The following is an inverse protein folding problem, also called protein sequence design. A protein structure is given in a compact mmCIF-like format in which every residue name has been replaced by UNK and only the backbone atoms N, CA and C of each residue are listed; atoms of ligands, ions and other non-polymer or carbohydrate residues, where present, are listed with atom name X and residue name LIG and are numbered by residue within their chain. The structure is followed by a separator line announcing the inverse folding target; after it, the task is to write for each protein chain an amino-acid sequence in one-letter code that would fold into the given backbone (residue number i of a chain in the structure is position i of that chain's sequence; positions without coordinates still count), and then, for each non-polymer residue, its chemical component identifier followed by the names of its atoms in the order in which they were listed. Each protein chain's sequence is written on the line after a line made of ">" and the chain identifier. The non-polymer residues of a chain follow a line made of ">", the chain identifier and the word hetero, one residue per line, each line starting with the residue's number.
data_IF_388981141960
#
_entry.id   IF_388981141960
#
_cell.length_a   1.000
_cell.length_b   1.000
_cell.length_c   1.000
_cell.angle_alpha   90.00
_cell.angle_beta   90.00
_cell.angle_gamma   90.00
#
_symmetry.space_group_name_H-M   'P 1'
#
loop_
_entity.id
_entity.type
_entity.pdbx_description
1 polymer ?
#
# COMPACT_ATOMS: atom_id res chain seq x y z
N UNK A 1 6.33 -46.89 13.01
CA UNK A 1 4.88 -46.52 12.94
C UNK A 1 4.57 -46.12 14.87
N UNK A 2 4.86 -45.06 14.84
CA UNK A 2 3.99 -44.71 16.41
C UNK A 2 3.16 -44.10 15.45
N UNK A 3 1.41 -45.43 15.70
CA UNK A 3 0.29 -44.28 15.87
C UNK A 3 0.01 -44.48 17.18
N UNK A 4 -0.34 -42.64 17.16
CA UNK A 4 -0.36 -41.84 18.28
C UNK A 4 -1.96 -42.45 18.42
N UNK A 5 -2.36 -43.01 19.76
CA UNK A 5 -3.38 -44.13 20.81
C UNK A 5 -4.10 -42.95 21.40
N UNK A 6 -3.74 -41.68 20.76
CA UNK A 6 -4.60 -40.72 21.63
C UNK A 6 -6.23 -40.81 20.46
N UNK A 7 -7.25 -40.81 21.36
CA UNK A 7 -8.83 -40.21 20.58
C UNK A 7 -8.43 -38.86 20.93
N UNK A 8 -8.51 -38.14 19.12
CA UNK A 8 -8.48 -37.20 19.26
C UNK A 8 -9.58 -36.69 18.61
N UNK A 9 -10.67 -35.19 19.07
CA UNK A 9 -11.79 -34.66 18.79
C UNK A 9 -11.09 -34.34 17.05
N UNK A 10 -12.24 -34.51 16.38
CA UNK A 10 -12.59 -34.14 15.12
C UNK A 10 -13.27 -32.85 15.14
N UNK A 11 -12.40 -31.61 14.31
CA UNK A 11 -12.71 -30.41 14.44
C UNK A 11 -12.94 -30.07 12.78
N UNK A 12 -13.84 -29.37 12.59
CA UNK A 12 -13.92 -28.28 11.43
C UNK A 12 -13.15 -27.50 11.45
N UNK A 13 -12.66 -27.10 10.35
CA UNK A 13 -11.67 -26.04 10.28
C UNK A 13 -12.54 -24.66 10.47
N UNK A 14 -13.83 -24.41 10.32
CA UNK A 14 -14.26 -23.50 10.48
C UNK A 14 -14.47 -23.20 12.23
N UNK A 15 -13.97 -24.10 13.10
CA UNK A 15 -14.16 -24.12 14.73
C UNK A 15 -12.87 -23.39 14.72
N UNK A 16 -11.76 -23.60 13.91
CA UNK A 16 -10.09 -23.22 13.99
C UNK A 16 -9.90 -22.20 13.64
N UNK A 17 -10.58 -21.96 12.76
CA UNK A 17 -9.94 -20.33 12.46
C UNK A 17 -11.29 -19.66 12.52
N UNK A 18 -10.66 -18.27 12.87
CA UNK A 18 -11.75 -17.31 13.30
C UNK A 18 -12.90 -16.26 12.09
N UNK A 19 -14.22 -16.47 12.40
CA UNK A 19 -15.23 -15.84 11.02
C UNK A 19 -14.63 -15.21 10.17
N UNK A 20 -13.73 -14.06 10.66
CA UNK A 20 -13.35 -13.26 9.53
C UNK A 20 -12.49 -13.84 8.56
N UNK A 21 -11.27 -14.88 8.97
CA UNK A 21 -10.70 -15.20 8.29
C UNK A 21 -11.29 -16.81 7.32
N UNK A 22 -12.31 -16.91 7.59
CA UNK A 22 -12.67 -17.86 6.60
C UNK A 22 -12.88 -17.77 5.19
N UNK A 23 -12.68 -16.46 4.81
CA UNK A 23 -12.44 -15.79 3.54
C UNK A 23 -11.10 -15.78 2.68
N UNK A 24 -10.13 -15.69 4.06
CA UNK A 24 -8.84 -16.05 3.35
C UNK A 24 -8.97 -17.50 3.38
N UNK A 25 -9.20 -18.41 4.22
CA UNK A 25 -9.25 -19.83 3.65
C UNK A 25 -9.70 -20.10 2.83
N UNK A 26 -10.86 -19.73 2.01
CA UNK A 26 -11.59 -19.90 0.64
C UNK A 26 -10.49 -19.42 -0.17
N UNK A 27 -10.17 -18.33 -0.37
CA UNK A 27 -9.72 -17.60 -1.41
C UNK A 27 -7.91 -18.64 -1.31
N UNK A 28 -7.52 -19.06 -0.38
CA UNK A 28 -6.05 -19.95 0.28
C UNK A 28 -6.49 -21.62 -0.89
N UNK A 29 -7.52 -21.62 -0.31
CA UNK A 29 -7.88 -23.22 -1.25
C UNK A 29 -8.32 -22.99 -2.58
N UNK A 30 -8.84 -22.11 -2.81
CA UNK A 30 -9.22 -21.95 -4.51
C UNK A 30 -7.43 -21.79 -5.02
N UNK A 31 -6.17 -22.05 -4.74
CA UNK A 31 -5.06 -22.14 -5.47
C UNK A 31 -4.82 -21.26 -6.94
N UNK A 32 -6.07 -20.07 -6.79
CA UNK A 32 -6.02 -19.16 -7.76
C UNK A 32 -4.83 -17.57 -7.40
N UNK A 33 -4.88 -17.62 -6.36
CA UNK A 33 -4.37 -16.50 -5.91
C UNK A 33 -2.68 -16.97 -5.40
N UNK A 34 -1.72 -16.38 -5.94
CA UNK A 34 -0.67 -16.34 -5.58
C UNK A 34 0.33 -15.94 -4.04
N UNK A 35 -0.72 -14.42 -3.82
CA UNK A 35 -0.34 -13.59 -2.95
C UNK A 35 -1.62 -13.31 -2.22
N UNK A 36 -1.41 -13.86 -0.65
CA UNK A 36 -2.43 -13.49 -0.16
C UNK A 36 -2.31 -12.67 1.18
N UNK A 37 -2.58 -11.10 0.65
CA UNK A 37 -2.27 -9.97 1.69
C UNK A 37 -3.09 -9.81 3.19
N UNK A 38 -2.61 -10.66 4.05
CA UNK A 38 -3.48 -10.63 5.58
C UNK A 38 -3.12 -8.53 6.02
N UNK A 39 -4.04 -7.49 5.70
CA UNK A 39 -3.67 -6.20 6.31
C UNK A 39 -4.28 -5.89 7.34
N UNK A 40 -4.42 -4.67 8.43
CA UNK A 40 -5.13 -4.21 9.28
C UNK A 40 -3.94 -4.29 10.54
N UNK A 41 -5.21 -3.40 11.64
CA UNK A 41 -4.51 -3.62 12.87
C UNK A 41 -3.77 -4.79 14.00
N UNK A 42 -3.68 -4.29 15.21
CA UNK A 42 -3.03 -4.96 16.10
C UNK A 42 -4.43 -5.64 16.64
N UNK A 43 -4.37 -6.87 17.47
CA UNK A 43 -5.24 -7.94 17.89
C UNK A 43 -6.43 -8.56 17.05
N UNK A 44 -6.32 -8.25 15.52
CA UNK A 44 -6.58 -9.15 14.43
C UNK A 44 -6.73 -10.26 13.92
N UNK A 45 -5.98 -11.12 14.77
CA UNK A 45 -5.87 -12.30 15.06
C UNK A 45 -5.15 -13.14 13.05
N UNK A 46 -4.38 -12.25 12.81
CA UNK A 46 -3.65 -12.56 11.45
C UNK A 46 -2.74 -13.71 11.62
N UNK A 47 -2.01 -13.37 12.11
CA UNK A 47 -0.63 -14.32 12.54
C UNK A 47 -1.12 -15.87 12.92
N UNK A 48 -2.02 -15.75 13.35
CA UNK A 48 -2.67 -16.67 14.42
C UNK A 48 -3.61 -18.07 13.14
N UNK A 49 -4.19 -17.21 12.40
CA UNK A 49 -4.99 -18.44 11.42
C UNK A 49 -4.11 -17.95 10.62
N UNK A 50 -3.19 -17.60 10.00
CA UNK A 50 -2.39 -17.88 8.84
C UNK A 50 -1.18 -19.35 9.37
N UNK A 51 -1.08 -19.03 10.64
CA UNK A 51 0.15 -20.00 11.12
C UNK A 51 -0.65 -21.85 11.65
N UNK A 52 -1.78 -21.54 11.51
CA UNK A 52 -2.89 -21.97 11.40
C UNK A 52 -3.28 -23.11 9.88
N UNK A 53 -3.76 -22.25 8.70
CA UNK A 53 -3.67 -22.35 7.72
C UNK A 53 -2.63 -24.12 6.73
N UNK A 54 -1.03 -22.96 7.48
CA UNK A 54 0.05 -23.54 6.56
C UNK A 54 0.38 -24.65 7.56
N UNK A 55 0.14 -24.65 8.84
CA UNK A 55 0.44 -25.72 9.76
C UNK A 55 -0.50 -27.01 8.93
N UNK A 56 -1.67 -26.48 9.17
CA UNK A 56 -2.92 -27.75 8.12
C UNK A 56 -2.33 -28.08 6.54
N UNK A 57 -1.73 -27.54 6.22
CA UNK A 57 -1.49 -27.56 4.67
C UNK A 57 0.26 -28.06 4.61
N UNK A 58 0.64 -27.55 5.33
CA UNK A 58 2.21 -28.53 5.65
C UNK A 58 1.67 -30.33 6.37
N UNK A 59 0.87 -30.52 6.89
CA UNK A 59 0.10 -31.52 7.48
C UNK A 59 -0.06 -32.28 6.22
N UNK A 60 -1.25 -32.07 5.29
CA UNK A 60 -1.54 -32.55 4.32
C UNK A 60 -0.70 -32.33 3.10
N UNK A 61 0.22 -31.70 2.59
CA UNK A 61 1.15 -31.92 1.60
C UNK A 61 2.54 -32.34 1.61
N UNK A 62 2.80 -32.75 0.50
CA UNK A 62 4.42 -33.18 0.84
C UNK A 62 5.26 -32.11 0.27
N UNK A 63 5.12 -30.82 1.24
CA UNK A 63 5.87 -29.67 0.82
C UNK A 63 6.40 -29.03 1.76
N UNK A 64 7.74 -28.01 1.51
CA UNK A 64 8.22 -27.50 2.67
C UNK A 64 7.55 -25.92 2.37
N UNK A 65 7.53 -25.26 4.33
CA UNK A 65 7.21 -23.61 3.80
C UNK A 65 8.54 -23.05 4.41
N UNK A 66 8.05 -21.67 3.93
CA UNK A 66 9.29 -20.94 4.25
C UNK A 66 8.56 -19.76 4.84
N UNK A 67 9.32 -19.36 6.10
CA UNK A 67 8.60 -18.15 6.69
C UNK A 67 9.64 -17.29 7.19
N UNK A 68 9.27 -16.09 6.34
CA UNK A 68 10.50 -14.97 6.47
C UNK A 68 9.79 -13.64 7.42
N UNK A 69 10.39 -12.54 8.04
CA UNK A 69 10.73 -12.01 8.42
C UNK A 69 11.67 -10.93 8.02
N UNK A 70 12.34 -9.80 7.99
CA UNK A 70 13.26 -8.92 7.88
C UNK A 70 14.24 -9.00 8.89
N UNK A 71 14.49 -9.12 10.24
CA UNK A 71 15.46 -9.28 11.03
C UNK A 71 15.56 -10.92 11.49
N UNK A 72 16.51 -11.60 11.02
CA UNK A 72 16.34 -13.17 11.34
C UNK A 72 16.70 -13.39 12.97
N UNK A 73 17.28 -12.80 13.78
CA UNK A 73 16.81 -12.45 15.40
C UNK A 73 15.46 -11.96 16.04
N UNK A 74 14.75 -12.41 15.09
CA UNK A 74 13.24 -11.83 15.69
C UNK A 74 12.71 -13.20 15.34
N UNK A 75 12.92 -14.15 14.58
CA UNK A 75 12.15 -15.09 14.08
C UNK A 75 12.08 -16.17 15.08
N UNK A 76 12.51 -16.66 16.43
CA UNK A 76 12.68 -17.55 17.36
C UNK A 76 11.87 -16.97 18.29
N UNK A 77 11.39 -16.17 18.70
CA UNK A 77 10.25 -15.26 19.46
C UNK A 77 9.21 -14.59 18.95
N UNK A 78 8.95 -14.81 17.34
CA UNK A 78 7.51 -14.58 16.53
C UNK A 78 6.94 -15.66 15.73
N UNK A 79 7.53 -15.76 14.50
CA UNK A 79 6.75 -16.74 13.72
C UNK A 79 6.92 -18.52 14.27
N UNK A 80 8.20 -18.76 14.64
CA UNK A 80 8.77 -20.06 15.81
C UNK A 80 7.32 -19.97 16.60
N UNK A 81 7.61 -19.49 17.31
CA UNK A 81 6.48 -19.45 18.29
C UNK A 81 5.03 -19.55 17.71
N UNK A 82 4.43 -18.70 16.87
CA UNK A 82 3.10 -18.92 16.50
C UNK A 82 3.11 -20.19 15.73
N UNK A 83 4.64 -20.78 14.85
CA UNK A 83 3.81 -22.20 14.29
C UNK A 83 3.60 -22.91 15.20
N UNK A 84 4.48 -22.83 16.49
CA UNK A 84 4.77 -24.00 17.48
C UNK A 84 2.98 -24.01 19.14
N UNK A 85 2.51 -22.40 18.05
CA UNK A 85 1.40 -22.36 19.19
C UNK A 85 0.33 -22.83 18.27
N UNK A 86 0.29 -23.06 17.10
CA UNK A 86 -0.66 -23.50 15.94
C UNK A 86 -0.43 -25.05 16.19
N UNK A 87 0.34 -25.80 16.14
CA UNK A 87 0.67 -27.37 16.30
C UNK A 87 0.06 -27.66 17.31
N UNK A 88 0.44 -27.11 18.59
CA UNK A 88 -0.29 -27.10 19.76
C UNK A 88 -2.23 -27.00 19.56
N UNK A 89 -2.67 -25.75 18.95
CA UNK A 89 -4.30 -25.62 19.43
C UNK A 89 -4.75 -27.19 18.26
N UNK A 90 -4.00 -27.36 17.45
CA UNK A 90 -4.39 -28.35 16.41
C UNK A 90 -4.16 -29.38 17.04
N UNK A 91 -3.74 -29.60 18.80
CA UNK A 91 -2.98 -30.89 19.37
C UNK A 91 -2.75 -31.78 18.32
N UNK A 92 -1.80 -31.60 17.51
CA UNK A 92 -0.53 -32.52 16.63
C UNK A 92 0.66 -32.37 17.11
N UNK A 93 1.17 -31.81 18.27
CA UNK A 93 2.20 -31.96 18.81
C UNK A 93 3.06 -33.00 18.35
N UNK A 94 2.68 -34.46 18.96
CA UNK A 94 3.20 -35.48 18.44
C UNK A 94 3.58 -36.08 17.64
N UNK A 95 3.48 -35.37 16.42
CA UNK A 95 3.96 -35.37 14.88
C UNK A 95 5.12 -34.38 14.68
N UNK A 96 5.47 -33.43 15.34
CA UNK A 96 6.70 -32.51 15.61
C UNK A 96 7.59 -32.37 15.65
N UNK A 97 8.87 -32.24 15.36
CA UNK A 97 10.34 -31.82 16.03
C UNK A 97 10.58 -30.61 15.87
N UNK A 98 11.10 -29.89 17.06
CA UNK A 98 11.34 -28.34 17.06
C UNK A 98 13.14 -28.27 17.18
N UNK A 99 13.46 -27.82 15.95
CA UNK A 99 14.87 -27.25 15.89
C UNK A 99 15.26 -26.24 16.32
N UNK A 100 16.32 -26.18 16.47
CA UNK A 100 16.92 -24.51 16.75
C UNK A 100 18.10 -23.92 16.10
N UNK A 101 19.01 -25.22 15.44
CA UNK A 101 20.01 -24.83 14.52
C UNK A 101 20.00 -26.11 13.39
N UNK A 102 19.99 -25.90 11.98
CA UNK A 102 18.50 -24.69 11.75
C UNK A 102 17.31 -24.29 12.54
N UNK A 103 17.06 -23.19 12.23
CA UNK A 103 15.68 -23.01 12.75
C UNK A 103 14.76 -23.63 11.58
N UNK A 104 14.41 -24.93 12.08
CA UNK A 104 13.23 -25.74 11.57
C UNK A 104 12.19 -26.26 12.37
N UNK A 105 10.73 -26.41 12.13
CA UNK A 105 9.94 -27.45 12.90
C UNK A 105 9.37 -28.40 11.65
N UNK A 106 9.62 -30.02 11.76
CA UNK A 106 9.72 -30.96 10.64
C UNK A 106 8.37 -31.59 11.16
N UNK A 107 7.40 -31.84 10.53
CA UNK A 107 6.40 -32.33 10.13
C UNK A 107 7.22 -34.47 10.11
N UNK A 108 7.22 -35.35 11.35
CA UNK A 108 7.49 -36.36 11.86
C UNK A 108 7.33 -37.64 11.08
N UNK A 109 6.01 -37.73 10.51
CA UNK A 109 5.98 -38.31 9.74
C UNK A 109 5.84 -38.57 8.34
N UNK A 110 6.18 -37.55 7.50
CA UNK A 110 6.88 -37.86 5.84
C UNK A 110 8.38 -37.02 6.50
N UNK A 111 8.64 -36.00 6.94
CA UNK A 111 9.91 -35.46 6.97
C UNK A 111 9.67 -33.60 6.47
N UNK A 112 9.18 -33.45 5.50
CA UNK A 112 8.32 -31.91 5.42
C UNK A 112 8.94 -31.39 6.52
N UNK A 113 8.61 -29.82 6.14
CA UNK A 113 9.15 -29.22 7.30
C UNK A 113 8.71 -27.64 7.60
N UNK A 114 8.28 -26.61 8.12
CA UNK A 114 8.91 -25.52 8.38
C UNK A 114 10.36 -24.71 8.07
N UNK A 115 10.62 -23.73 7.18
CA UNK A 115 12.17 -22.85 7.46
C UNK A 115 11.78 -21.74 7.89
N UNK A 116 12.56 -21.22 8.75
CA UNK A 116 12.84 -19.74 9.14
C UNK A 116 14.06 -19.14 8.62
N UNK A 117 13.86 -17.91 8.41
CA UNK A 117 14.65 -17.21 7.74
C UNK A 117 14.14 -15.20 7.75
N UNK A 118 15.61 -15.07 8.12
CA UNK A 118 15.43 -13.35 7.89
C UNK A 118 16.42 -13.01 6.76
N UNK A 119 15.70 -11.70 6.43
CA UNK A 119 16.37 -11.11 4.89
C UNK A 119 17.51 -9.48 5.57
N UNK A 120 17.76 -10.00 6.56
CA UNK A 120 18.79 -8.89 7.31
C UNK A 120 20.35 -8.92 6.36
N UNK A 121 20.86 -10.90 5.89
CA UNK A 121 21.59 -10.95 5.38
C UNK A 121 21.60 -11.35 3.38
N UNK A 122 21.95 -10.80 3.11
CA UNK A 122 21.43 -11.21 1.18
C UNK A 122 21.78 -12.26 1.07
N UNK A 123 23.00 -12.99 1.26
CA UNK A 123 23.48 -14.33 1.39
C UNK A 123 22.27 -16.01 1.86
N UNK A 124 21.77 -15.40 2.69
CA UNK A 124 20.76 -16.12 3.32
C UNK A 124 19.52 -16.64 2.13
N UNK A 125 19.34 -16.05 1.76
CA UNK A 125 17.65 -15.81 0.65
C UNK A 125 18.38 -16.54 -0.61
N UNK A 126 19.57 -16.47 -1.56
CA UNK A 126 19.69 -17.17 -2.36
C UNK A 126 20.09 -18.78 -2.19
N UNK A 127 20.13 -19.44 -1.01
CA UNK A 127 20.46 -20.61 -0.78
C UNK A 127 19.36 -21.30 -0.31
N UNK A 128 18.24 -20.96 -0.77
CA UNK A 128 17.08 -21.82 0.03
C UNK A 128 16.69 -22.83 -0.84
N UNK A 129 17.57 -23.64 -0.78
CA UNK A 129 17.07 -25.45 -1.82
C UNK A 129 16.81 -26.25 -0.62
N UNK A 130 15.71 -27.07 -0.66
CA UNK A 130 15.73 -28.53 0.23
C UNK A 130 15.44 -29.47 -0.78
N UNK A 131 16.05 -30.63 -0.62
CA UNK A 131 16.51 -31.62 -1.61
C UNK A 131 15.63 -33.00 -1.40
N UNK A 132 14.74 -32.70 0.08
CA UNK A 132 13.62 -33.64 0.21
C UNK A 132 12.29 -33.88 -0.15
N UNK A 133 12.15 -32.24 -0.21
CA UNK A 133 10.46 -31.73 -0.56
C UNK A 133 10.26 -30.40 -1.00
N UNK A 134 10.17 -29.93 -2.37
CA UNK A 134 9.84 -28.35 -2.94
C UNK A 134 9.18 -27.84 -2.10
N UNK A 135 10.21 -26.46 -2.20
CA UNK A 135 9.70 -25.70 -1.05
C UNK A 135 8.54 -24.68 -2.05
N UNK A 136 7.06 -24.47 -1.72
CA UNK A 136 5.76 -24.06 -2.42
C UNK A 136 5.13 -23.22 -1.65
N UNK A 137 5.30 -22.82 -0.35
CA UNK A 137 4.94 -21.96 0.26
C UNK A 137 5.63 -21.21 0.67
N UNK A 138 5.27 -19.96 1.16
CA UNK A 138 5.65 -18.98 1.97
C UNK A 138 5.57 -17.93 3.26
N UNK A 139 5.46 -17.03 4.00
CA UNK A 139 4.95 -15.82 4.86
C UNK A 139 6.03 -15.38 4.98
N UNK A 140 5.85 -14.14 4.50
CA UNK A 140 6.09 -12.59 5.44
C UNK A 140 5.66 -12.56 5.95
N UNK A 141 6.16 -12.19 7.38
CA UNK A 141 5.43 -11.44 8.59
C UNK A 141 6.13 -10.57 8.65
N UNK A 142 5.52 -9.49 9.05
CA UNK A 142 5.73 -7.65 9.52
C UNK A 142 6.21 -7.31 7.92
N UNK A 143 5.79 -7.66 7.12
CA UNK A 143 5.99 -7.25 5.73
C UNK A 143 6.39 -5.66 5.69
N UNK A 144 5.66 -4.25 6.27
CA UNK A 144 5.98 -3.47 6.79
C UNK A 144 7.67 -3.36 7.25
N UNK A 145 8.12 -3.87 7.85
CA UNK A 145 9.53 -4.16 8.03
C UNK A 145 10.76 -4.30 6.56
N UNK A 146 10.02 -4.15 5.84
CA UNK A 146 11.00 -4.48 4.80
C UNK A 146 11.17 -3.18 3.59
N UNK A 147 12.58 -2.97 3.33
CA UNK A 147 12.51 -1.79 2.66
C UNK A 147 11.87 -1.24 1.41
N UNK A 148 11.73 -2.14 0.63
CA UNK A 148 10.51 -1.79 -1.04
C UNK A 148 10.40 -3.43 -1.41
N UNK A 149 9.57 -3.40 -2.26
CA UNK A 149 8.77 -4.27 -2.79
C UNK A 149 10.09 -4.96 -3.63
N UNK A 150 11.03 -4.26 -3.82
CA UNK A 150 12.52 -5.11 -4.71
C UNK A 150 13.22 -6.55 -3.63
N UNK A 151 13.17 -6.22 -2.42
CA UNK A 151 13.87 -7.11 -1.24
C UNK A 151 12.70 -8.25 -1.61
N UNK A 152 11.69 -7.79 -1.40
CA UNK A 152 10.49 -9.05 -1.18
C UNK A 152 10.54 -10.16 -2.37
N UNK A 153 10.32 -9.08 -3.85
CA UNK A 153 10.76 -9.95 -4.88
C UNK A 153 11.72 -10.86 -4.92
N UNK A 154 12.93 -10.14 -4.77
CA UNK A 154 14.27 -10.97 -4.64
C UNK A 154 13.99 -12.41 -4.08
N UNK A 155 13.11 -12.51 -2.85
CA UNK A 155 13.30 -13.41 -1.96
C UNK A 155 12.20 -14.38 -2.70
N UNK A 156 11.14 -14.07 -3.22
CA UNK A 156 10.23 -15.07 -3.91
C UNK A 156 10.70 -15.59 -5.48
N UNK A 157 11.85 -15.10 -6.26
CA UNK A 157 12.49 -15.36 -6.96
C UNK A 157 13.31 -16.55 -6.84
N UNK A 158 13.64 -16.70 -5.62
CA UNK A 158 14.73 -17.61 -5.08
C UNK A 158 14.02 -18.61 -4.49
N UNK A 159 12.32 -18.32 -4.27
CA UNK A 159 11.62 -19.61 -3.87
C UNK A 159 10.80 -20.60 -5.63
N UNK A 160 10.60 -19.84 -6.52
CA UNK A 160 10.20 -19.63 -8.07
C UNK A 160 10.87 -20.71 -8.65
N UNK A 161 12.00 -21.20 -8.56
CA UNK A 161 12.89 -21.71 -9.19
C UNK A 161 12.62 -22.80 -10.12
N UNK A 162 11.28 -24.10 -9.65
CA UNK A 162 10.94 -24.97 -9.60
C UNK A 162 9.93 -25.06 -10.62
N UNK A 163 9.73 -26.06 -11.77
CA UNK A 163 8.33 -26.53 -12.15
C UNK A 163 8.06 -27.33 -10.65
N UNK A 164 6.92 -26.99 -10.33
CA UNK A 164 6.29 -27.58 -9.38
C UNK A 164 5.50 -29.35 -10.50
N UNK A 165 5.05 -30.11 -10.04
CA UNK A 165 4.47 -31.09 -10.12
C UNK A 165 3.08 -31.12 -10.35
N UNK A 166 2.16 -31.62 -11.09
CA UNK A 166 0.24 -31.29 -11.14
C UNK A 166 -0.26 -31.51 -9.82
N UNK A 167 -0.76 -30.59 -9.77
CA UNK A 167 -1.74 -29.97 -8.60
C UNK A 167 -0.52 -28.84 -7.59
N UNK A 168 0.59 -28.73 -7.57
CA UNK A 168 1.45 -27.68 -6.92
C UNK A 168 1.28 -26.45 -7.31
N UNK A 169 1.22 -25.28 -6.97
CA UNK A 169 1.12 -24.33 -7.02
C UNK A 169 2.38 -22.94 -5.79
N UNK A 170 3.14 -22.37 -6.59
CA UNK A 170 3.89 -21.37 -5.73
C UNK A 170 2.18 -20.56 -5.04
N UNK A 171 2.27 -20.58 -3.44
CA UNK A 171 1.58 -19.25 -3.42
C UNK A 171 1.89 -19.35 -1.69
N UNK A 172 0.86 -17.65 -0.99
CA UNK A 172 1.85 -17.68 0.15
C UNK A 172 1.14 -16.44 0.82
N UNK A 173 1.76 -16.30 1.91
CA UNK A 173 0.79 -15.00 2.89
C UNK A 173 1.86 -13.95 2.90
N UNK A 174 1.16 -12.62 2.95
CA UNK A 174 2.21 -11.09 3.43
C UNK A 174 1.12 -11.34 4.73
N UNK A 175 1.80 -10.78 6.02
CA UNK A 175 1.36 -10.41 7.00
C UNK A 175 1.80 -9.08 7.70
N UNK A 176 0.70 -7.79 7.96
CA UNK A 176 1.66 -6.45 8.51
C UNK A 176 0.67 -5.46 9.27
N UNK A 177 1.20 -4.54 9.98
CA UNK A 177 0.44 -3.72 10.09
C UNK A 177 0.34 -2.37 9.08
N UNK A 178 -0.06 -1.77 9.02
CA UNK A 178 0.12 -0.99 8.13
C UNK A 178 0.86 0.86 8.71
N UNK A 179 1.85 0.93 7.94
CA UNK A 179 2.60 2.02 8.61
C UNK A 179 2.02 3.35 8.80
N UNK A 180 2.26 4.24 9.76
CA UNK A 180 1.93 5.51 9.98
C UNK A 180 1.52 6.38 8.34
N UNK A 181 2.54 6.11 7.95
CA UNK A 181 2.84 6.89 6.62
C UNK A 181 2.18 6.33 5.26
N UNK A 182 1.94 7.17 4.85
CA UNK A 182 0.54 6.54 3.33
C UNK A 182 1.36 6.37 2.24
N UNK A 183 2.66 7.21 2.35
CA UNK A 183 3.50 7.27 1.38
C UNK A 183 4.62 5.04 1.60
N UNK A 184 4.32 4.77 2.55
CA UNK A 184 5.18 3.84 2.76
C UNK A 184 4.83 2.70 1.30
N UNK A 185 5.58 1.95 0.84
CA UNK A 185 5.66 0.99 0.04
C UNK A 185 4.53 -0.38 0.03
N UNK A 186 4.18 -0.82 1.05
CA UNK A 186 3.37 -1.80 1.75
C UNK A 186 1.88 -0.47 1.65
N UNK A 187 1.45 0.45 1.86
CA UNK A 187 0.15 1.38 1.89
C UNK A 187 -0.09 1.63 0.82
N UNK A 188 1.01 2.18 -0.45
CA UNK A 188 0.96 2.06 -1.64
C UNK A 188 0.69 1.38 -2.33
N UNK A 189 1.31 0.01 -2.18
CA UNK A 189 0.82 -1.38 -3.13
C UNK A 189 -0.65 -1.59 -2.60
N UNK A 190 -0.96 -1.64 -1.64
CA UNK A 190 -1.56 -2.79 -0.93
C UNK A 190 -3.02 -1.79 -0.49
N UNK A 191 -2.78 -0.54 -0.66
CA UNK A 191 -4.38 0.19 -0.26
C UNK A 191 -4.76 1.54 -1.13
N UNK A 192 -3.71 2.09 -1.62
CA UNK A 192 -4.39 3.35 -2.67
C UNK A 192 -3.81 2.67 -4.09
N UNK A 193 -3.07 1.96 -4.04
CA UNK A 193 -3.01 1.54 -5.99
C UNK A 193 -3.74 0.16 -6.45
N UNK A 194 -3.88 -0.57 -5.54
CA UNK A 194 -4.67 -2.00 -5.42
C UNK A 194 -5.38 -1.98 -6.48
N UNK A 195 -5.64 -2.41 -7.73
CA UNK A 195 -6.93 -2.96 -7.98
C UNK A 195 -7.22 -4.67 -8.50
N UNK A 196 -7.98 -4.71 -8.52
CA UNK A 196 -8.54 -6.27 -8.32
C UNK A 196 -7.49 -7.11 -9.26
N UNK A 197 -7.08 -7.70 -9.13
CA UNK A 197 -5.30 -8.79 -9.73
C UNK A 197 -5.98 -10.35 -9.55
N UNK A 198 -5.65 -11.16 -10.55
CA UNK A 198 -5.90 -12.79 -10.37
C UNK A 198 -5.48 -13.10 -10.36
N UNK A 199 -4.51 -13.01 -9.22
CA UNK A 199 -2.93 -13.06 -8.92
C UNK A 199 -2.80 -13.06 -6.96
N UNK A 200 -3.77 -11.65 -6.73
CA UNK A 200 -3.60 -11.17 -4.97
C UNK A 200 -4.61 -11.31 -4.56
N UNK A 201 -5.42 -11.51 -3.42
CA UNK A 201 -6.10 -11.70 -2.89
C UNK A 201 -5.56 -10.52 -1.51
N UNK A 202 -6.58 -9.66 -1.18
CA UNK A 202 -5.97 -8.26 0.36
C UNK A 202 -7.07 -8.63 0.91
N UNK A 203 -6.96 -8.90 2.20
CA UNK A 203 -8.12 -9.07 3.20
C UNK A 203 -7.80 -7.86 4.15
N UNK A 204 -8.38 -7.12 4.82
CA UNK A 204 -8.67 -6.12 6.27
C UNK A 204 -9.07 -7.09 7.36
N UNK A 205 -8.73 -7.12 8.60
CA UNK A 205 -9.27 -6.77 9.90
C UNK A 205 -8.63 -6.13 10.90
N UNK A 206 -9.39 -6.44 11.52
CA UNK A 206 -9.07 -5.43 12.96
C UNK A 206 -9.38 -6.27 14.33
N UNK A 207 -9.23 -5.53 15.49
CA UNK A 207 -9.24 -6.71 16.68
C UNK A 207 -10.86 -6.80 16.51
N UNK A 208 -11.72 -6.09 16.69
CA UNK A 208 -12.97 -6.33 16.47
C UNK A 208 -13.52 -7.44 15.92
N UNK A 209 -12.61 -7.97 15.14
CA UNK A 209 -13.24 -9.35 14.20
C UNK A 209 -12.51 -10.54 14.96
N UNK A 210 -12.09 -10.11 16.25
CA UNK A 210 -11.35 -11.57 16.66
C UNK A 210 -12.35 -11.63 18.01
N UNK A 211 -13.00 -13.06 18.04
CA UNK A 211 -13.60 -13.27 19.13
C UNK A 211 -12.97 -14.07 20.22
N UNK A 212 -11.68 -13.61 19.83
CA UNK A 212 -10.26 -13.94 21.38
C UNK A 212 -9.99 -13.45 22.30
N UNK A 213 -10.31 -12.18 21.29
CA UNK A 213 -9.54 -10.64 22.16
C UNK A 213 -9.60 -10.86 23.19
N UNK A 214 -8.66 -10.17 23.98
CA UNK A 214 -9.26 -10.39 25.84
C UNK A 214 -9.63 -8.44 26.19
N UNK A 215 -10.74 -8.74 27.14
CA UNK A 215 -11.28 -7.43 27.65
C UNK A 215 -10.50 -6.42 28.11
N UNK A 216 -9.29 -6.81 28.80
CA UNK A 216 -7.80 -5.70 28.73
C UNK A 216 -7.56 -4.66 27.57
N UNK A 217 -7.51 -5.85 26.30
CA UNK A 217 -7.11 -4.94 25.09
C UNK A 217 -8.07 -4.44 25.13
N UNK A 218 -9.63 -4.77 24.64
CA UNK A 218 -10.74 -3.99 24.20
C UNK A 218 -10.54 -2.57 25.32
N UNK A 219 -10.79 -2.59 26.45
CA UNK A 219 -10.64 -1.73 27.50
C UNK A 219 -9.42 -0.58 26.53
N UNK A 220 -8.23 -1.11 26.56
CA UNK A 220 -7.23 -0.69 26.33
C UNK A 220 -7.37 0.51 25.23
N UNK A 221 -8.06 -0.57 24.11
CA UNK A 221 -8.25 0.23 22.68
C UNK A 221 -9.34 1.65 22.50
N UNK A 222 -10.52 0.98 23.47
CA UNK A 222 -11.48 2.20 23.82
C UNK A 222 -11.01 3.36 24.58
N UNK A 223 -10.31 3.04 25.38
CA UNK A 223 -9.65 3.99 26.09
C UNK A 223 -8.64 4.97 25.03
N UNK A 224 -7.58 4.79 24.45
CA UNK A 224 -7.35 5.32 23.40
C UNK A 224 -7.84 5.78 22.11
N UNK A 225 -9.25 5.37 21.98
CA UNK A 225 -10.32 5.83 21.25
C UNK A 225 -10.80 6.88 21.51
N UNK A 226 -11.02 7.61 23.01
CA UNK A 226 -11.62 8.44 23.63
C UNK A 226 -10.42 9.75 23.32
N UNK A 227 -9.13 8.98 23.98
CA UNK A 227 -8.02 9.93 24.47
C UNK A 227 -6.95 10.90 22.84
N UNK A 228 -7.13 9.74 21.96
CA UNK A 228 -6.48 10.23 20.84
C UNK A 228 -7.13 8.92 19.34
N UNK A 229 -7.98 9.87 18.96
CA UNK A 229 -8.97 9.50 17.94
C UNK A 229 -7.90 8.88 16.71
N UNK A 230 -7.06 9.36 16.37
CA UNK A 230 -6.10 9.48 14.99
C UNK A 230 -4.89 8.14 15.67
N UNK A 231 -4.46 8.15 17.09
CA UNK A 231 -3.83 6.84 17.18
C UNK A 231 -4.76 5.96 17.36
N UNK A 232 -6.06 5.74 17.53
CA UNK A 232 -6.80 4.67 17.61
C UNK A 232 -7.43 3.71 15.94
N UNK A 233 -7.78 4.94 15.35
CA UNK A 233 -7.65 4.96 13.22
C UNK A 233 -6.30 3.96 13.41
N UNK A 234 -5.05 4.35 13.52
CA UNK A 234 -3.96 3.29 13.09
C UNK A 234 -3.55 2.16 13.94
N UNK A 235 -3.80 2.59 15.12
CA UNK A 235 -2.96 1.09 16.12
C UNK A 235 -3.90 -0.39 16.06
N UNK A 236 -5.19 0.36 15.91
CA UNK A 236 -6.45 -0.55 16.04
C UNK A 236 -6.80 -1.32 15.00
N UNK A 237 -7.03 0.35 14.11
CA UNK A 237 -8.02 -0.56 12.99
C UNK A 237 -7.18 -0.25 11.38
N UNK A 238 -5.75 -0.04 11.66
CA UNK A 238 -4.64 0.10 10.78
C UNK A 238 -5.20 0.61 9.72
N UNK A 239 -5.46 1.80 9.89
CA UNK A 239 -5.57 3.02 8.80
C UNK A 239 -4.12 3.90 9.01
N UNK A 240 -3.77 4.10 7.99
CA UNK A 240 -2.89 4.80 7.72
C UNK A 240 -3.17 6.07 7.45
N UNK A 241 -2.63 6.80 8.73
CA UNK A 241 -3.44 8.45 9.44
C UNK A 241 -2.37 9.26 8.91
N UNK A 242 -1.29 9.42 7.92
CA UNK A 242 -0.27 10.44 7.64
C UNK A 242 0.53 10.94 9.26
N UNK A 243 0.86 11.95 9.11
CA UNK A 243 1.73 12.89 10.47
C UNK A 243 0.59 13.05 11.25
N UNK A 244 -0.79 12.93 11.07
CA UNK A 244 -1.97 13.01 11.60
C UNK A 244 -2.33 14.69 12.21
N UNK A 245 -2.14 15.73 10.73
CA UNK A 245 -2.50 16.23 10.25
C UNK A 245 -2.64 16.37 8.96
N UNK A 246 -4.03 16.38 8.08
CA UNK A 246 -4.61 15.69 6.99
C UNK A 246 -4.43 17.17 5.87
N UNK A 247 -2.87 16.95 4.97
CA UNK A 247 -3.26 18.16 4.32
C UNK A 247 -4.16 18.83 3.44
N UNK A 248 -5.11 18.04 2.60
CA UNK A 248 -6.47 18.67 1.90
C UNK A 248 -7.29 17.72 2.89
N UNK A 249 -8.12 18.22 4.04
CA UNK A 249 -9.05 17.89 4.86
C UNK A 249 -10.57 18.15 4.03
N UNK A 250 -10.19 18.95 3.00
CA UNK A 250 -11.37 19.15 2.39
C UNK A 250 -10.95 18.18 1.19
N UNK A 251 -10.38 16.93 0.90
CA UNK A 251 -10.88 15.58 -0.19
C UNK A 251 -11.96 14.94 -0.48
N UNK A 252 -12.53 15.09 -1.57
CA UNK A 252 -13.45 14.17 -1.90
C UNK A 252 -13.06 13.23 -2.78
N UNK A 253 -13.11 12.16 -2.52
CA UNK A 253 -12.66 10.79 -3.41
C UNK A 253 -14.03 10.28 -3.89
N UNK A 254 -14.83 10.99 -4.84
CA UNK A 254 -15.73 9.79 -5.43
C UNK A 254 -16.17 10.64 -7.16
N UNK A 255 -16.73 9.53 -7.64
CA UNK A 255 -17.58 9.42 -9.07
C UNK A 255 -17.76 11.03 -9.24
N UNK A 256 -17.59 11.57 -10.01
CA UNK A 256 -18.10 13.14 -10.85
C UNK A 256 -19.00 12.71 -12.08
N UNK A 257 -20.54 13.15 -11.53
CA UNK A 257 -21.74 12.91 -12.53
C UNK A 257 -21.36 13.91 -13.44
N UNK A 258 -21.86 13.27 -14.91
CA UNK A 258 -22.01 14.20 -16.25
C UNK A 258 -22.66 15.32 -15.97
N UNK A 259 -23.45 15.63 -15.16
CA UNK A 259 -24.29 16.86 -14.95
C UNK A 259 -23.40 18.38 -14.14
N UNK A 260 -22.42 17.98 -12.96
CA UNK A 260 -21.12 18.08 -12.31
C UNK A 260 -20.42 18.65 -13.59
N UNK A 261 -19.89 18.05 -14.52
CA UNK A 261 -19.06 18.40 -15.50
C UNK A 261 -19.87 19.57 -16.36
N UNK A 262 -21.13 19.21 -16.98
CA UNK A 262 -21.75 20.01 -17.76
C UNK A 262 -21.80 21.44 -16.87
N UNK A 263 -21.82 21.61 -16.00
CA UNK A 263 -22.12 22.72 -15.29
C UNK A 263 -20.46 23.54 -14.73
N UNK A 264 -20.25 23.28 -15.38
CA UNK A 264 -18.29 23.81 -15.33
C UNK A 264 -18.48 25.01 -16.66
N UNK A 265 -18.18 25.91 -16.42
CA UNK A 265 -17.95 27.05 -17.72
C UNK A 265 -15.86 27.25 -18.02
N UNK A 266 -15.13 26.50 -17.05
CA UNK A 266 -13.74 27.19 -16.87
C UNK A 266 -13.05 26.20 -16.47
N UNK A 267 -11.62 25.58 -17.13
CA UNK A 267 -10.75 24.41 -17.05
C UNK A 267 -9.44 25.23 -16.54
N UNK A 268 -8.57 24.58 -15.97
CA UNK A 268 -7.54 24.65 -15.67
C UNK A 268 -6.47 23.66 -15.83
N UNK A 269 -5.46 23.94 -16.67
CA UNK A 269 -4.34 23.03 -17.18
C UNK A 269 -2.93 23.02 -16.64
N UNK A 270 -1.89 22.34 -16.25
CA UNK A 270 -1.21 22.71 -15.27
C UNK A 270 -0.09 21.43 -15.50
N UNK A 271 1.11 21.67 -15.83
CA UNK A 271 2.17 20.77 -16.14
C UNK A 271 3.29 21.03 -15.37
N UNK A 272 3.54 19.97 -14.36
CA UNK A 272 4.43 19.62 -14.18
C UNK A 272 6.07 18.49 -14.39
N UNK A 273 7.23 19.30 -15.01
CA UNK A 273 7.41 18.24 -15.54
C UNK A 273 8.32 17.15 -15.31
N UNK A 274 8.88 15.92 -15.88
CA UNK A 274 9.69 15.14 -15.41
C UNK A 274 9.62 13.87 -16.69
N UNK A 275 11.36 13.46 -16.66
CA UNK A 275 11.71 12.62 -17.91
C UNK A 275 11.77 10.84 -17.11
N UNK A 276 12.85 11.24 -16.36
CA UNK A 276 13.75 10.28 -16.02
C UNK A 276 12.91 9.17 -15.04
N UNK A 277 13.35 9.43 -13.71
CA UNK A 277 12.50 8.83 -12.80
C UNK A 277 11.65 9.81 -12.26
N UNK A 278 11.03 10.95 -12.53
CA UNK A 278 10.31 11.48 -12.05
C UNK A 278 9.10 11.63 -13.52
N UNK A 279 8.45 11.54 -12.97
CA UNK A 279 7.19 11.34 -13.89
C UNK A 279 6.52 12.74 -14.43
N UNK A 280 6.31 12.67 -15.61
CA UNK A 280 5.39 14.18 -16.20
C UNK A 280 4.38 14.00 -16.10
N UNK A 281 3.61 15.15 -15.62
CA UNK A 281 1.99 15.13 -14.81
C UNK A 281 1.22 16.65 -15.60
N UNK A 282 0.43 15.80 -15.98
CA UNK A 282 -0.58 16.72 -16.80
C UNK A 282 -1.63 16.67 -16.13
N UNK A 283 -2.11 18.02 -15.94
CA UNK A 283 -3.33 17.76 -15.08
C UNK A 283 -4.95 18.30 -15.21
N UNK A 284 -6.12 18.46 -15.88
CA UNK A 284 -6.88 19.36 -16.23
C UNK A 284 -8.32 19.03 -15.07
N UNK A 285 -8.05 20.46 -14.39
CA UNK A 285 -9.29 20.91 -13.67
C UNK A 285 -10.45 21.29 -14.01
N UNK A 286 -11.71 21.02 -13.79
CA UNK A 286 -12.77 22.33 -13.64
C UNK A 286 -12.78 23.08 -12.70
N UNK A 287 -13.25 24.05 -12.57
CA UNK A 287 -13.19 25.07 -11.39
C UNK A 287 -14.57 26.10 -11.18
N UNK A 288 -15.53 25.27 -10.38
CA UNK A 288 -16.61 26.33 -9.73
C UNK A 288 -15.97 27.18 -8.76
N UNK A 289 -15.77 28.87 -9.58
CA UNK A 289 -14.98 29.37 -8.70
C UNK A 289 -16.12 30.42 -7.86
N UNK A 290 -17.18 30.23 -7.83
CA UNK A 290 -18.25 30.82 -7.15
C UNK A 290 -18.46 29.84 -5.78
N UNK A 291 -18.40 28.43 -6.04
CA UNK A 291 -18.20 27.87 -4.63
C UNK A 291 -16.82 27.20 -4.06
N UNK A 292 -16.08 27.82 -4.94
CA UNK A 292 -14.58 27.73 -4.64
C UNK A 292 -14.29 25.71 -4.59
N UNK A 293 -14.69 25.02 -5.41
CA UNK A 293 -14.67 23.97 -5.69
C UNK A 293 -13.83 23.25 -6.87
N UNK A 294 -13.03 22.29 -7.15
CA UNK A 294 -12.52 22.02 -8.60
C UNK A 294 -12.43 20.76 -8.03
N UNK A 295 -12.79 20.14 -9.23
CA UNK A 295 -13.00 18.44 -10.08
C UNK A 295 -11.84 18.25 -11.16
N UNK A 296 -11.22 17.11 -10.91
CA UNK A 296 -10.53 16.22 -12.11
C UNK A 296 -10.99 15.66 -12.52
N UNK A 297 -10.39 16.24 -14.14
CA UNK A 297 -11.25 15.96 -15.13
C UNK A 297 -10.79 15.18 -15.60
N UNK A 298 -9.31 15.23 -15.99
CA UNK A 298 -8.50 14.45 -17.34
C UNK A 298 -7.06 14.69 -16.34
N UNK A 299 -6.30 13.88 -16.88
CA UNK A 299 -4.65 13.32 -16.44
C UNK A 299 -4.23 12.81 -17.87
N UNK A 300 -2.62 13.18 -17.65
CA UNK A 300 -1.68 12.28 -18.46
C UNK A 300 -0.57 12.54 -17.80
N UNK A 301 -0.07 11.31 -17.27
CA UNK A 301 0.85 11.31 -16.20
C UNK A 301 1.81 10.09 -16.48
N UNK A 302 3.23 9.60 -16.41
CA UNK A 302 4.31 8.80 -16.47
C UNK A 302 5.50 9.15 -16.59
N UNK A 303 6.37 8.22 -16.26
CA UNK A 303 7.46 8.15 -17.01
C UNK A 303 8.19 8.40 -18.39
N UNK A 304 9.44 9.11 -18.56
CA UNK A 304 9.82 8.61 -20.07
C UNK A 304 8.96 9.17 -21.18
N UNK A 305 7.91 10.03 -20.69
CA UNK A 305 6.64 10.86 -21.79
C UNK A 305 7.39 11.99 -22.35
N UNK A 306 7.70 11.97 -23.78
CA UNK A 306 7.85 13.35 -24.58
C UNK A 306 6.97 14.24 -24.84
N UNK A 307 7.67 15.36 -25.08
CA UNK A 307 6.54 16.61 -25.06
C UNK A 307 5.81 16.30 -26.38
N UNK A 308 6.05 15.86 -27.35
CA UNK A 308 5.19 15.42 -28.48
C UNK A 308 4.30 14.53 -27.78
N UNK A 309 4.49 13.65 -27.33
CA UNK A 309 3.21 12.76 -26.81
C UNK A 309 2.44 13.55 -25.67
N UNK A 310 2.68 14.59 -25.22
CA UNK A 310 2.00 14.98 -24.54
C UNK A 310 0.63 16.11 -25.01
N UNK A 311 1.88 16.94 -26.35
CA UNK A 311 1.24 17.73 -27.09
C UNK A 311 0.11 16.80 -28.08
N UNK A 312 0.18 15.54 -28.34
CA UNK A 312 -0.97 14.89 -28.84
C UNK A 312 -1.62 14.60 -28.06
N UNK A 313 -1.59 13.94 -26.95
CA UNK A 313 -2.53 14.24 -26.23
C UNK A 313 -3.69 15.38 -26.42
N UNK A 314 -3.30 16.44 -25.77
CA UNK A 314 -4.24 17.69 -25.41
C UNK A 314 -4.36 18.05 -26.70
N UNK A 315 -4.07 17.97 -27.90
CA UNK A 315 -4.64 18.23 -29.48
C UNK A 315 -5.92 17.14 -29.61
N UNK A 316 -5.30 15.84 -29.52
CA UNK A 316 -6.49 14.52 -29.25
C UNK A 316 -7.74 15.21 -28.66
N UNK A 317 -7.56 15.82 -27.58
CA UNK A 317 -8.88 15.59 -26.73
C UNK A 317 -9.68 17.42 -26.90
N UNK A 318 -8.62 18.46 -28.03
CA UNK A 318 -9.00 19.54 -27.87
C UNK A 318 -9.22 20.38 -26.98
N UNK A 319 -7.76 20.52 -26.32
CA UNK A 319 -7.98 21.43 -24.93
C UNK A 319 -7.26 22.50 -25.38
N UNK A 320 -8.05 23.74 -25.54
CA UNK A 320 -7.31 24.86 -26.19
C UNK A 320 -7.11 25.54 -25.01
N UNK A 321 -7.72 25.93 -23.79
CA UNK A 321 -7.04 26.52 -22.52
C UNK A 321 -5.85 26.60 -22.20
N UNK A 322 -5.47 27.86 -21.95
CA UNK A 322 -3.79 27.91 -21.74
C UNK A 322 -3.54 26.99 -20.37
N UNK A 323 -2.32 26.27 -20.74
CA UNK A 323 -1.73 25.02 -19.75
C UNK A 323 -0.17 26.19 -18.90
N UNK A 324 -0.30 26.43 -17.82
CA UNK A 324 0.41 26.72 -16.83
C UNK A 324 1.40 25.58 -16.60
N UNK A 325 2.40 26.02 -17.20
CA UNK A 325 3.87 24.66 -16.55
C UNK A 325 4.98 25.11 -15.37
N UNK A 326 5.41 24.30 -15.19
CA UNK A 326 6.65 24.87 -14.20
C UNK A 326 7.75 25.66 -15.30
N UNK A 327 8.17 26.85 -14.74
CA UNK A 327 8.86 27.92 -15.42
C UNK A 327 10.50 27.18 -15.33
N UNK A 328 10.67 26.22 -15.19
CA UNK A 328 12.39 25.60 -14.57
C UNK A 328 12.29 24.84 -15.67
N UNK A 329 11.61 24.40 -16.81
CA UNK A 329 12.03 24.12 -17.91
C UNK A 329 11.51 25.46 -18.94
N UNK A 330 12.18 26.63 -19.38
CA UNK A 330 11.29 26.96 -20.82
C UNK A 330 11.67 26.68 -22.01
N UNK A 331 12.38 26.04 -22.20
CA UNK A 331 12.76 25.09 -23.57
C UNK A 331 11.31 24.09 -23.89
N UNK A 332 10.80 23.56 -23.19
CA UNK A 332 9.73 22.42 -23.10
C UNK A 332 8.35 23.15 -23.19
N UNK A 333 7.98 24.34 -22.67
CA UNK A 333 7.19 25.55 -22.69
C UNK A 333 7.21 25.51 -24.39
N UNK A 334 8.65 26.05 -24.44
CA UNK A 334 8.76 26.61 -26.20
C UNK A 334 7.95 25.76 -26.98
N UNK A 335 8.98 24.15 -26.52
CA UNK A 335 8.35 22.75 -27.99
C UNK A 335 6.76 22.76 -27.77
N UNK A 336 5.77 23.18 -26.52
CA UNK A 336 4.51 22.97 -26.75
C UNK A 336 3.73 23.95 -27.50
N UNK A 337 4.21 24.95 -27.71
CA UNK A 337 4.00 26.40 -28.22
C UNK A 337 4.23 25.81 -30.01
N UNK A 338 5.24 25.28 -30.25
CA UNK A 338 5.44 24.44 -31.35
C UNK A 338 4.82 23.85 -32.13
N UNK A 339 3.94 23.31 -31.28
CA UNK A 339 2.83 22.22 -31.21
C UNK A 339 1.16 23.10 -31.78
N UNK A 340 1.51 24.65 -31.66
CA UNK A 340 -0.04 25.39 -31.54
C UNK A 340 -0.51 25.18 -30.27
N UNK A 341 -0.07 24.66 -29.20
CA UNK A 341 -0.70 24.80 -27.71
C UNK A 341 -0.30 25.93 -26.93
N UNK A 342 -1.51 26.51 -26.60
CA UNK A 342 -1.55 27.73 -25.53
C UNK A 342 -0.73 27.45 -24.33
N UNK A 343 0.80 27.86 -24.12
CA UNK A 343 1.17 27.02 -23.08
C UNK A 343 2.33 28.58 -22.26
N UNK A 344 2.44 28.50 -20.84
CA UNK A 344 3.04 29.26 -19.95
C UNK A 344 3.35 28.79 -18.87
N UNK A 345 4.66 29.72 -18.33
CA UNK A 345 5.26 29.51 -17.00
C UNK A 345 4.92 29.99 -16.09
N UNK A 346 4.40 29.10 -15.34
CA UNK A 346 3.90 29.82 -13.83
C UNK A 346 4.78 30.67 -13.31
N UNK A 347 4.75 31.52 -12.37
CA UNK A 347 5.29 33.06 -12.05
C UNK A 347 5.63 32.63 -10.56
N UNK A 348 7.03 31.75 -9.97
CA UNK A 348 7.51 31.37 -8.95
C UNK A 348 8.17 32.48 -8.11
N UNK A 349 7.66 32.72 -6.98
CA UNK A 349 8.63 33.80 -5.57
C UNK A 349 8.81 32.90 -4.39
N UNK A 350 9.58 33.27 -3.43
CA UNK A 350 9.73 32.70 -2.17
C UNK A 350 8.43 32.51 -1.56
N UNK A 351 8.15 31.31 -1.65
CA UNK A 351 6.65 30.99 -0.69
C UNK A 351 5.64 30.51 -1.55
N UNK A 352 5.97 30.79 -2.49
CA UNK A 352 4.98 30.51 -3.81
C UNK A 352 4.46 28.43 -4.07
N UNK A 353 5.19 28.17 -2.98
CA UNK A 353 4.88 26.37 -2.94
C UNK A 353 3.92 26.59 -1.44
N UNK A 354 4.22 26.90 -0.54
CA UNK A 354 3.57 27.28 0.67
C UNK A 354 2.01 27.89 0.02
N UNK A 355 2.12 28.68 -0.34
CA UNK A 355 1.18 29.41 -0.53
C UNK A 355 0.16 28.82 -1.48
N UNK A 356 0.38 27.91 -2.45
CA UNK A 356 -0.71 27.24 -3.37
C UNK A 356 -1.22 26.18 -2.79
N UNK A 357 0.17 25.32 -2.24
CA UNK A 357 -0.21 24.35 -0.79
C UNK A 357 -1.78 24.73 -0.14
N UNK A 358 -1.52 25.79 0.65
CA UNK A 358 -2.35 26.60 1.78
C UNK A 358 -3.91 26.83 0.81
N UNK A 359 -3.63 27.57 -0.35
CA UNK A 359 -4.91 27.98 -1.45
C UNK A 359 -5.72 26.61 -1.87
N UNK A 360 -5.04 25.02 -1.90
CA UNK A 360 -5.73 24.21 -2.31
C UNK A 360 -6.35 23.65 -1.12
N UNK A 361 -5.99 23.64 0.33
CA UNK A 361 -6.38 23.16 1.76
C UNK A 361 -8.00 24.47 1.75
N UNK A 362 -7.69 25.70 1.66
CA UNK A 362 -8.07 26.57 1.60
C UNK A 362 -9.98 26.83 0.82
N UNK A 363 -10.13 25.22 -0.33
CA UNK A 363 -10.76 25.07 -1.34
C UNK A 363 -11.94 24.57 0.03
N UNK A 364 -13.16 24.86 -0.68
CA UNK A 364 -14.53 24.11 0.03
C UNK A 364 -14.14 22.67 -0.37
N UNK A 365 -13.95 22.19 -1.50
CA UNK A 365 -13.81 20.90 -2.11
C UNK A 365 -12.86 20.63 -3.29
N UNK A 366 -11.83 19.83 -2.65
CA UNK A 366 -10.90 18.83 -4.10
C UNK A 366 -11.98 17.78 -4.15
N UNK A 367 -12.43 17.43 -5.53
CA UNK A 367 -13.00 16.50 -6.07
C UNK A 367 -12.33 15.74 -6.80
N UNK A 368 -12.27 14.28 -6.45
CA UNK A 368 -11.05 13.58 -7.39
C UNK A 368 -12.34 12.25 -7.77
N UNK A 369 -11.90 12.28 -8.93
CA UNK A 369 -12.89 10.76 -9.62
C UNK A 369 -11.31 9.67 -9.76
N UNK A 370 -11.29 9.05 -9.08
CA UNK A 370 -10.24 7.40 -9.18
C UNK A 370 -10.47 7.21 -10.50
N UNK A 371 -11.59 6.84 -10.95
CA UNK A 371 -11.61 6.17 -12.73
C UNK A 371 -11.17 6.90 -13.69
N UNK A 372 -11.14 8.32 -13.67
CA UNK A 372 -10.56 9.58 -13.78
C UNK A 372 -9.35 9.40 -14.56
N UNK A 373 -9.20 9.72 -12.98
CA UNK A 373 -8.10 10.42 -12.54
C UNK A 373 -7.30 9.67 -11.68
N UNK A 374 -7.03 8.45 -11.86
CA UNK A 374 -6.09 7.90 -10.93
C UNK A 374 -4.62 8.20 -10.49
N UNK A 375 -3.87 8.98 -11.02
CA UNK A 375 -2.46 9.37 -10.85
C UNK A 375 -3.05 10.78 -9.84
N UNK A 376 -3.58 11.46 -10.18
CA UNK A 376 -4.08 12.72 -8.86
C UNK A 376 -4.10 12.30 -7.62
N UNK A 377 -5.32 11.15 -7.61
CA UNK A 377 -6.10 10.88 -6.43
C UNK A 377 -5.21 9.71 -5.65
N UNK A 378 -4.03 9.35 -6.37
CA UNK A 378 -3.04 8.04 -5.76
C UNK A 378 -2.12 9.49 -4.81
N UNK A 379 -1.65 10.53 -5.57
CA UNK A 379 -0.98 11.77 -4.48
C UNK A 379 -1.97 12.53 -3.74
N UNK A 380 -2.83 13.12 -4.34
CA UNK A 380 -3.55 13.28 -2.60
C UNK A 380 -3.75 12.93 -1.96
N UNK A 381 -4.13 11.73 -1.78
CA UNK A 381 -4.34 10.84 -0.88
C UNK A 381 -3.31 10.61 -0.15
N UNK A 382 -2.10 10.13 -1.01
CA UNK A 382 -0.85 9.76 -0.06
C UNK A 382 -0.20 11.02 0.73
N UNK A 383 -0.35 12.15 -0.30
CA UNK A 383 0.97 13.36 0.59
C UNK A 383 0.54 13.53 1.96
N UNK A 384 1.82 14.26 2.48
CA UNK A 384 1.69 14.46 3.96
C UNK A 384 2.61 15.36 4.23
N UNK A 385 2.47 16.34 5.30
CA UNK A 385 3.50 17.38 5.70
C UNK A 385 5.21 16.66 5.43
N UNK A 386 6.01 17.32 5.09
CA UNK A 386 7.17 17.06 5.60
C UNK A 386 7.51 16.85 7.16
N UNK A 387 8.61 16.32 7.35
CA UNK A 387 9.10 16.24 8.78
C UNK A 387 10.06 16.88 9.44
N UNK A 388 10.44 17.19 10.00
CA UNK A 388 12.07 17.22 11.01
C UNK A 388 12.39 15.78 11.15
N UNK A 389 14.36 16.03 11.80
CA UNK A 389 14.82 15.08 12.22
C UNK A 389 14.04 14.45 13.40
N UNK A 390 13.31 14.98 14.31
CA UNK A 390 12.37 14.48 15.49
C UNK A 390 11.54 13.74 15.67
N UNK A 391 10.94 14.28 13.83
CA UNK A 391 9.21 13.36 13.49
C UNK A 391 8.68 15.07 13.70
N UNK A 392 8.70 15.73 13.55
CA UNK A 392 7.54 17.30 13.84
C UNK A 392 7.27 17.75 12.59
N UNK A 393 5.92 17.85 12.16
CA UNK A 393 5.68 17.96 10.70
C UNK A 393 6.46 19.40 10.23
N UNK A 394 6.57 20.20 9.08
CA UNK A 394 6.96 21.06 8.75
C UNK A 394 5.55 22.15 8.18
N UNK A 395 5.96 23.12 7.49
CA UNK A 395 4.97 23.81 6.78
C UNK A 395 4.85 23.71 5.47
N UNK A 396 5.21 22.70 4.99
CA UNK A 396 5.31 22.16 3.38
C UNK A 396 5.15 20.91 3.48
N UNK A 397 4.64 20.23 2.02
CA UNK A 397 4.39 19.27 2.14
C UNK A 397 5.57 18.18 1.86
N UNK A 398 5.79 16.94 1.94
CA UNK A 398 6.72 15.89 1.03
C UNK A 398 7.14 16.18 0.10
N UNK A 399 8.31 16.38 0.30
CA UNK A 399 8.50 16.58 -1.79
C UNK A 399 9.11 15.64 -2.61
N UNK A 400 7.81 14.41 -2.35
CA UNK A 400 7.70 12.88 -2.95
C UNK A 400 6.86 12.47 -3.52
N UNK A 401 6.92 11.94 -4.66
CA UNK A 401 5.27 12.17 -5.37
C UNK A 401 3.83 13.32 -5.66
N UNK A 402 5.02 14.49 -5.31
CA UNK A 402 4.09 15.41 -5.70
C UNK A 402 3.13 16.22 -7.05
N UNK A 403 4.41 15.35 -7.58
CA UNK A 403 3.92 15.81 -9.34
C UNK A 403 2.35 16.27 -9.58
N UNK A 404 1.54 16.00 -9.34
CA UNK A 404 0.24 15.96 -9.83
C UNK A 404 -0.53 17.45 -9.16
N UNK A 405 -0.13 17.50 -7.59
CA UNK A 405 -0.37 18.58 -6.60
C UNK A 405 0.59 19.82 -7.05
N UNK A 406 1.85 19.84 -7.64
CA UNK A 406 2.92 20.63 -8.41
C UNK A 406 2.17 21.15 -9.54
N UNK A 407 1.35 20.39 -10.57
CA UNK A 407 0.56 20.60 -11.73
C UNK A 407 -0.35 21.26 -11.25
N UNK A 408 -1.32 21.00 -10.58
CA UNK A 408 -2.15 21.77 -10.27
C UNK A 408 -1.95 22.98 -9.42
N UNK A 409 -0.98 23.19 -8.69
CA UNK A 409 -0.85 24.43 -8.52
C UNK A 409 -0.32 25.36 -9.07
N UNK A 410 -0.03 25.12 -10.23
CA UNK A 410 0.69 25.77 -11.87
C UNK A 410 -0.60 25.87 -12.66
N UNK A 411 -1.93 25.20 -12.01
CA UNK A 411 -3.13 25.43 -13.27
C UNK A 411 -3.67 26.36 -12.90
N UNK A 412 -3.98 26.12 -11.18
CA UNK A 412 -4.60 27.65 -10.55
C UNK A 412 -3.65 28.85 -10.16
N UNK A 413 -2.12 28.98 -10.52
CA UNK A 413 -1.44 29.94 -10.13
C UNK A 413 -1.85 31.21 -10.32
N UNK A 414 -2.47 31.77 -11.52
CA UNK A 414 -3.75 32.98 -12.08
C UNK A 414 -4.50 33.35 -10.84
N UNK A 415 -5.52 31.92 -10.65
CA UNK A 415 -6.40 32.53 -9.82
C UNK A 415 -6.29 32.85 -8.44
N UNK A 416 -5.17 32.77 -8.18
CA UNK A 416 -3.95 32.51 -6.80
C UNK A 416 -3.44 34.08 -6.32
N UNK A 417 -3.83 35.03 -7.53
CA UNK A 417 -3.37 36.08 -7.37
C UNK A 417 -4.17 37.49 -7.49
N UNK A 418 -5.34 37.06 -6.15
CA UNK A 418 -6.52 38.36 -5.66
C UNK A 418 -6.58 38.00 -4.57
N UNK A 419 -5.60 38.75 -3.68
CA UNK A 419 -5.98 39.22 -2.39
C UNK A 419 -4.65 40.38 -2.14
N UNK A 420 -4.90 41.12 -1.73
CA UNK A 420 -4.06 41.81 -0.89
C UNK A 420 -2.88 41.87 0.30
N UNK A 421 -2.23 40.71 -0.26
CA UNK A 421 -0.69 40.99 0.69
C UNK A 421 0.61 40.90 -0.22
N UNK A 422 0.85 42.36 -0.66
CA UNK A 422 2.01 42.54 -0.74
C UNK A 422 3.39 42.41 0.58
N UNK A 423 4.30 41.41 -0.40
CA UNK A 423 5.27 40.89 0.39
C UNK A 423 6.46 42.01 -0.17
N UNK A 424 6.54 42.93 0.93
CA UNK A 424 7.75 44.22 0.69
C UNK A 424 9.15 43.51 1.15
N UNK A 425 9.80 43.89 -0.08
CA UNK A 425 11.26 43.31 -0.35
C UNK A 425 12.27 42.89 0.73
#
# INVERSE_FOLDING_TARGET
>A
MIISKKKREIKQVSEVLTPKFHEVYKAWKSNKYTKIVCKGGRGSAKSSNIALMLTLDLIRNPINIVCIRKVGETLKKSVYEQIKWAIKQLGVEDYFEYKLSPLEIRYTERGNKFIFMGVDDPQKSKSIVDSSFPITEYWFEELAEFKNEDEVEMVLDSIYRGKLKDNLRYKGFFSYNPPKMKHNWVNKKYEYTFKEDDEIFVHHSTYLDNPFISDDFVKRAETVKLNNPMKYKHTYLGEPIGNGIVPFDNLEIRTISNEEIKGLDRFRNGVDWGYGVDPMAFVRWGYDKKKRIIYAIDEFFGVGIKNRELAAFIISKNYDELIMCDSAEPKSIDELREYDISAAGAKKGAGSVEYGEKWLADLEAIVIDPKRTPNISREFEMIDYATDRDGNALPRLEDKNNHSIDATRYAFSNDMKKGKYVYEC
#
